data_IF_488729370840
#
_entry.id   IF_488729370840
#
_cell.length_a   1.000
_cell.length_b   1.000
_cell.length_c   1.000
_cell.angle_alpha   90.00
_cell.angle_beta   90.00
_cell.angle_gamma   90.00
#
_symmetry.space_group_name_H-M   'P 1'
#
loop_
_entity.id
_entity.type
_entity.pdbx_description
1 polymer ?
#
# COMPACT_ATOMS: atom_id res chain seq x y z
N UNK A 1 26.10 27.02 33.75
CA UNK A 1 26.84 26.42 32.97
C UNK A 1 26.87 25.09 33.27
N UNK A 2 26.80 24.06 31.96
CA UNK A 2 26.63 22.82 31.84
C UNK A 2 27.87 21.97 32.98
N UNK A 3 27.37 21.33 33.77
CA UNK A 3 28.23 20.60 34.55
C UNK A 3 29.39 19.92 33.91
N UNK A 4 30.57 19.05 34.32
CA UNK A 4 31.42 18.23 33.78
C UNK A 4 30.99 16.71 33.79
N UNK A 5 29.88 16.55 34.78
CA UNK A 5 28.94 15.64 35.08
C UNK A 5 28.20 15.26 34.30
N UNK A 6 27.53 16.13 33.84
CA UNK A 6 26.23 16.29 32.99
C UNK A 6 26.90 15.95 31.71
N UNK A 7 27.71 16.76 30.92
CA UNK A 7 28.37 15.96 30.05
C UNK A 7 28.88 14.56 29.81
N UNK A 8 29.30 13.67 30.63
CA UNK A 8 29.69 12.68 31.03
C UNK A 8 27.89 11.90 30.82
N UNK A 9 27.11 12.10 31.65
CA UNK A 9 25.67 11.50 31.29
C UNK A 9 25.25 11.74 30.23
N UNK A 10 25.66 12.66 29.15
CA UNK A 10 25.19 13.08 27.84
C UNK A 10 25.79 11.57 27.50
N UNK A 11 27.46 11.55 27.06
CA UNK A 11 28.16 11.15 26.55
C UNK A 11 27.49 9.17 26.81
N UNK A 12 27.27 9.14 28.19
CA UNK A 12 27.04 7.93 27.57
C UNK A 12 25.41 7.38 27.68
N UNK A 13 24.82 8.39 27.34
CA UNK A 13 23.50 8.57 26.68
C UNK A 13 23.78 8.17 25.15
N UNK A 14 24.41 8.99 24.97
CA UNK A 14 24.55 8.82 23.40
C UNK A 14 25.55 7.78 22.67
N UNK A 15 26.40 6.91 23.84
CA UNK A 15 27.26 5.69 23.46
C UNK A 15 25.63 4.60 23.54
N UNK A 16 25.01 4.67 24.75
CA UNK A 16 23.91 3.70 25.08
C UNK A 16 22.72 3.76 23.41
N UNK A 17 22.57 4.68 23.25
CA UNK A 17 21.63 5.07 21.82
C UNK A 17 22.52 4.48 20.67
N UNK A 18 23.71 4.66 20.69
CA UNK A 18 24.22 4.55 19.21
C UNK A 18 24.48 2.67 19.17
N UNK A 19 24.52 2.36 20.62
CA UNK A 19 24.73 0.79 20.59
C UNK A 19 22.91 0.04 20.43
N UNK A 20 22.46 0.96 20.62
CA UNK A 20 20.92 0.39 20.29
C UNK A 20 20.62 0.59 18.97
N UNK A 21 20.78 1.75 18.21
CA UNK A 21 20.20 2.25 16.65
C UNK A 21 21.15 0.97 15.91
N UNK A 22 23.05 0.72 16.36
CA UNK A 22 22.95 -0.26 15.88
C UNK A 22 22.70 -1.86 15.86
N UNK A 23 22.45 -1.77 16.94
CA UNK A 23 21.93 -3.15 16.25
C UNK A 23 20.32 -3.06 16.21
N UNK A 24 19.71 -2.12 16.13
CA UNK A 24 18.22 -1.81 15.30
C UNK A 24 18.63 -2.17 13.80
N UNK A 25 19.84 -1.34 13.13
CA UNK A 25 19.92 -1.89 11.86
C UNK A 25 20.43 -2.76 11.70
N UNK A 26 21.34 -3.91 12.33
CA UNK A 26 21.51 -5.09 11.96
C UNK A 26 19.73 -5.99 12.14
N UNK A 27 18.91 -6.07 12.80
CA UNK A 27 17.63 -6.15 13.05
C UNK A 27 16.85 -6.18 11.77
N UNK A 28 16.94 -4.92 11.60
CA UNK A 28 16.20 -4.21 10.26
C UNK A 28 16.86 -5.05 8.43
N UNK A 29 18.26 -4.40 8.83
CA UNK A 29 18.15 -5.39 7.90
C UNK A 29 18.40 -7.24 7.43
N UNK A 30 18.27 -7.61 8.23
CA UNK A 30 17.94 -9.35 8.46
C UNK A 30 16.47 -9.17 8.21
N UNK A 31 15.43 -8.75 8.29
CA UNK A 31 13.94 -8.30 7.86
C UNK A 31 13.83 -7.99 6.68
N UNK A 32 14.69 -6.70 6.31
CA UNK A 32 14.02 -6.59 4.83
C UNK A 32 14.93 -7.26 3.97
N UNK A 33 16.02 -7.83 4.11
CA UNK A 33 16.45 -9.45 3.62
C UNK A 33 15.48 -10.14 3.40
N UNK A 34 14.42 -11.09 4.17
CA UNK A 34 13.80 -11.60 4.27
C UNK A 34 11.81 -11.21 3.41
N UNK A 35 12.05 -9.98 4.16
CA UNK A 35 10.63 -9.51 2.91
C UNK A 35 10.81 -9.50 1.38
N UNK A 36 12.20 -9.45 1.49
CA UNK A 36 12.69 -9.13 -0.27
C UNK A 36 12.65 -10.17 -0.82
N UNK A 37 13.42 -11.20 -0.20
CA UNK A 37 13.10 -12.89 -0.56
C UNK A 37 11.71 -13.18 -0.70
N UNK A 38 10.95 -13.18 0.30
CA UNK A 38 9.49 -13.07 -0.02
C UNK A 38 8.81 -12.50 -1.38
N UNK A 39 8.98 -11.09 -1.40
CA UNK A 39 8.16 -10.75 -2.21
C UNK A 39 8.87 -10.99 -3.98
N UNK A 40 10.27 -11.28 -4.03
CA UNK A 40 10.99 -11.58 -5.08
C UNK A 40 10.20 -13.40 -5.70
N UNK A 41 9.96 -14.24 -4.69
CA UNK A 41 8.94 -15.21 -4.77
C UNK A 41 7.48 -15.26 -5.79
N UNK A 42 7.03 -13.94 -5.10
CA UNK A 42 5.65 -13.47 -5.25
C UNK A 42 5.14 -12.89 -6.74
N UNK A 43 6.78 -12.39 -7.03
CA UNK A 43 6.34 -11.65 -8.22
C UNK A 43 6.07 -12.12 -9.62
N UNK A 44 6.66 -13.38 -9.96
CA UNK A 44 6.55 -13.82 -11.36
C UNK A 44 4.92 -13.95 -11.06
N UNK A 45 4.11 -14.51 -10.10
CA UNK A 45 2.77 -14.76 -9.54
C UNK A 45 1.85 -14.15 -10.33
N UNK A 46 2.87 -12.65 -9.50
CA UNK A 46 1.44 -11.31 -9.71
C UNK A 46 1.73 -10.87 -10.66
N UNK A 47 2.82 -10.76 -11.55
CA UNK A 47 3.05 -10.38 -12.91
C UNK A 47 2.19 -10.92 -14.63
N UNK A 48 2.15 -12.40 -13.86
CA UNK A 48 1.72 -13.28 -14.74
C UNK A 48 -0.09 -13.35 -14.23
N UNK A 49 -0.60 -12.83 -13.16
CA UNK A 49 -2.08 -12.74 -13.11
C UNK A 49 -2.43 -11.47 -13.54
N UNK A 50 -1.63 -10.60 -13.41
CA UNK A 50 -1.58 -8.90 -14.07
C UNK A 50 -2.00 -9.12 -15.58
N UNK A 51 -0.99 -9.94 -16.16
CA UNK A 51 -1.26 -9.78 -17.77
C UNK A 51 -2.49 -11.03 -17.94
N UNK A 52 -3.13 -12.07 -17.23
CA UNK A 52 -3.87 -12.35 -17.86
C UNK A 52 -5.38 -11.31 -17.36
N UNK A 53 -5.53 -11.03 -16.35
CA UNK A 53 -6.61 -9.84 -15.88
C UNK A 53 -6.72 -8.82 -16.62
N UNK A 54 -5.47 -7.97 -17.71
CA UNK A 54 -5.14 -7.08 -18.69
C UNK A 54 -5.83 -7.79 -19.61
N UNK A 55 -5.30 -9.24 -20.30
CA UNK A 55 -6.06 -9.41 -21.24
C UNK A 55 -7.52 -9.77 -21.37
N UNK A 56 -8.08 -10.45 -20.24
CA UNK A 56 -9.58 -10.72 -20.24
C UNK A 56 -9.99 -9.43 -20.24
N UNK A 57 -9.52 -8.32 -19.70
CA UNK A 57 -10.51 -6.82 -19.88
C UNK A 57 -10.23 -6.09 -21.33
N UNK A 58 -8.97 -6.48 -21.60
CA UNK A 58 -8.86 -5.97 -23.04
C UNK A 58 -9.99 -7.34 -24.05
N UNK A 59 -10.49 -8.41 -24.00
CA UNK A 59 -11.08 -9.30 -24.43
C UNK A 59 -12.79 -9.07 -24.47
N UNK A 60 -13.13 -8.32 -23.58
CA UNK A 60 -14.42 -8.03 -23.18
C UNK A 60 -14.93 -6.75 -24.31
N UNK A 61 -15.39 -7.35 -25.24
CA UNK A 61 -16.33 -7.30 -26.09
C UNK A 61 -17.44 -6.55 -25.63
N UNK A 62 -18.37 -7.28 -24.48
CA UNK A 62 -20.11 -7.04 -24.63
C UNK A 62 -19.93 -6.25 -22.64
N UNK A 63 -19.48 -4.92 -22.72
CA UNK A 63 -19.06 -4.29 -21.40
C UNK A 63 -20.72 -4.02 -20.59
N UNK A 64 -21.59 -4.65 -20.93
CA UNK A 64 -23.48 -4.19 -20.10
C UNK A 64 -23.05 -5.68 -19.43
N UNK A 65 -22.36 -7.43 -19.94
CA UNK A 65 -22.37 -8.29 -19.31
C UNK A 65 -21.01 -8.82 -18.08
N UNK A 66 -20.35 -7.92 -18.56
CA UNK A 66 -18.78 -8.34 -17.82
C UNK A 66 -18.93 -7.86 -16.29
N UNK A 67 -18.18 -8.52 -15.30
CA UNK A 67 -17.99 -8.22 -13.94
C UNK A 67 -17.75 -6.43 -13.60
N UNK A 68 -18.39 -6.08 -13.13
CA UNK A 68 -18.62 -4.58 -12.36
C UNK A 68 -16.68 -4.86 -11.79
N UNK A 69 -16.29 -5.52 -11.30
CA UNK A 69 -14.81 -5.29 -10.94
C UNK A 69 -13.87 -4.69 -12.24
N UNK A 70 -14.05 -5.42 -13.30
CA UNK A 70 -13.65 -4.76 -14.38
C UNK A 70 -13.95 -3.71 -15.46
N UNK A 71 -15.53 -3.29 -15.68
CA UNK A 71 -15.63 -1.98 -16.38
C UNK A 71 -16.43 -0.97 -15.35
N UNK A 72 -16.50 -1.47 -13.92
CA UNK A 72 -16.64 -0.62 -13.04
C UNK A 72 -18.14 -0.56 -12.91
N UNK A 73 -18.61 0.19 -12.05
CA UNK A 73 -20.26 0.66 -11.60
C UNK A 73 -20.98 1.52 -12.55
N UNK A 74 -20.03 2.19 -13.77
CA UNK A 74 -20.48 3.73 -14.50
C UNK A 74 -20.31 4.56 -13.39
N UNK A 75 -20.00 4.67 -12.48
CA UNK A 75 -20.16 5.90 -10.90
C UNK A 75 -18.50 5.87 -10.98
N UNK A 76 -18.02 7.61 -11.31
CA UNK A 76 -16.83 7.70 -10.77
C UNK A 76 -17.09 8.81 -9.11
N UNK A 77 -18.23 8.58 -8.32
CA UNK A 77 -18.92 9.11 -7.33
C UNK A 77 -18.14 9.03 -5.53
N UNK A 78 -18.33 7.76 -4.94
CA UNK A 78 -17.57 6.97 -4.06
C UNK A 78 -15.73 6.31 -4.30
N UNK A 79 -15.08 6.95 -3.71
CA UNK A 79 -13.46 6.32 -3.80
C UNK A 79 -13.35 5.87 -2.21
N UNK A 80 -13.04 4.52 -2.46
CA UNK A 80 -12.22 3.89 -1.52
C UNK A 80 -11.17 3.83 -1.44
N UNK A 81 -10.05 4.38 -0.53
CA UNK A 81 -8.61 4.32 -0.66
C UNK A 81 -8.34 3.55 0.66
N UNK A 82 -7.28 2.69 0.17
CA UNK A 82 -6.79 1.86 1.04
C UNK A 82 -4.86 2.10 1.01
N UNK A 83 -4.61 2.73 2.14
CA UNK A 83 -3.52 3.72 2.72
C UNK A 83 -2.86 2.11 3.76
N UNK A 84 -1.61 1.86 2.84
CA UNK A 84 -0.98 0.81 3.23
C UNK A 84 0.38 1.36 4.45
N UNK A 85 0.47 1.34 5.41
CA UNK A 85 1.71 2.03 6.04
C UNK A 85 1.91 1.09 7.17
N UNK A 86 3.13 1.08 7.43
CA UNK A 86 4.07 0.32 8.57
C UNK A 86 3.36 0.61 9.82
N UNK A 87 3.37 -0.44 10.94
CA UNK A 87 2.84 -0.45 12.28
C UNK A 87 3.73 0.02 13.28
N UNK A 88 5.25 0.20 12.86
CA UNK A 88 6.56 0.48 13.69
C UNK A 88 6.71 1.97 12.98
N UNK A 89 7.19 2.78 14.21
CA UNK A 89 7.83 4.11 13.53
C UNK A 89 9.33 4.21 13.58
N UNK A 90 10.26 5.07 13.66
CA UNK A 90 11.51 5.27 13.15
C UNK A 90 12.05 4.56 11.62
N UNK A 91 11.55 4.97 10.92
CA UNK A 91 11.22 4.48 9.58
C UNK A 91 11.55 5.85 8.72
N UNK A 92 11.84 6.46 8.92
CA UNK A 92 12.73 8.01 8.54
C UNK A 92 10.98 8.60 7.80
N UNK A 93 11.07 8.83 6.53
CA UNK A 93 9.76 9.10 5.90
C UNK A 93 8.94 8.74 5.15
N UNK A 94 9.19 7.10 5.28
CA UNK A 94 8.18 6.12 4.82
C UNK A 94 6.91 5.74 4.72
N UNK A 95 6.34 6.44 6.23
CA UNK A 95 4.65 6.20 6.22
C UNK A 95 4.61 8.01 5.91
N UNK A 96 5.26 8.88 6.68
CA UNK A 96 5.10 10.20 5.93
C UNK A 96 5.05 10.55 4.81
N UNK A 97 5.67 9.88 3.78
CA UNK A 97 5.67 10.34 2.08
C UNK A 97 4.64 9.55 1.75
N UNK A 98 4.16 8.51 2.05
CA UNK A 98 2.56 7.66 1.37
C UNK A 98 1.81 8.33 1.85
N UNK A 99 1.44 9.00 2.75
CA UNK A 99 0.29 9.61 3.51
C UNK A 99 0.50 10.94 2.86
N UNK A 100 1.45 11.75 2.75
CA UNK A 100 1.07 12.73 1.83
C UNK A 100 0.44 12.58 0.53
N UNK A 101 0.73 11.43 -0.47
CA UNK A 101 0.41 11.08 -1.71
C UNK A 101 -0.86 10.88 -1.44
N UNK A 102 -1.38 10.13 -0.14
CA UNK A 102 -2.71 10.07 -0.72
C UNK A 102 -3.09 11.08 0.30
N UNK A 103 -3.29 11.96 1.01
CA UNK A 103 -3.93 13.32 1.16
C UNK A 103 -3.51 14.38 0.24
N UNK A 104 -2.78 14.09 -0.47
CA UNK A 104 -3.23 14.90 -1.89
C UNK A 104 -4.48 14.59 -2.86
N UNK A 105 -4.27 13.07 -3.02
CA UNK A 105 -5.74 12.59 -3.61
C UNK A 105 -6.98 13.08 -2.82
N UNK A 106 -6.82 12.52 -1.35
CA UNK A 106 -8.41 13.27 -0.71
C UNK A 106 -8.55 14.23 -1.21
N UNK A 107 -7.52 15.13 -0.57
CA UNK A 107 -7.94 16.81 -0.88
C UNK A 107 -8.55 16.70 -2.77
N UNK A 108 -8.34 16.64 -3.62
CA UNK A 108 -8.54 16.31 -4.88
C UNK A 108 -9.75 15.53 -5.08
N UNK A 109 -10.15 14.19 -4.45
CA UNK A 109 -11.39 14.07 -4.96
C UNK A 109 -11.96 14.92 -4.32
N UNK A 110 -12.29 15.47 -2.78
CA UNK A 110 -12.80 16.11 -1.59
C UNK A 110 -13.55 17.53 -2.59
N UNK A 111 -12.42 18.20 -3.83
CA UNK A 111 -12.67 19.31 -3.77
C UNK A 111 -13.18 19.39 -5.38
N UNK A 112 -13.39 18.46 -5.91
CA UNK A 112 -14.63 17.53 -6.78
C UNK A 112 -15.66 17.04 -6.75
N UNK A 113 -15.93 17.17 -4.93
CA UNK A 113 -17.30 16.93 -4.61
C UNK A 113 -17.61 15.54 -4.43
N UNK A 114 -16.83 14.89 -5.00
CA UNK A 114 -16.42 12.62 -4.19
C UNK A 114 -16.59 12.54 -3.10
N UNK A 115 -17.42 11.43 -3.08
CA UNK A 115 -17.16 10.90 -1.45
C UNK A 115 -15.97 9.74 -0.92
N UNK A 116 -15.33 10.43 0.20
CA UNK A 116 -14.31 9.51 0.14
C UNK A 116 -14.87 8.51 1.26
N UNK A 117 -14.19 7.27 1.15
CA UNK A 117 -13.80 6.09 2.16
C UNK A 117 -12.34 5.88 2.37
N UNK A 118 -11.91 5.60 3.16
CA UNK A 118 -10.24 5.28 3.68
C UNK A 118 -10.85 4.07 4.56
N UNK A 119 -10.02 2.85 4.21
CA UNK A 119 -9.20 2.00 5.21
C UNK A 119 -7.61 2.07 5.08
N UNK A 120 -7.35 2.36 6.43
CA UNK A 120 -5.79 2.06 6.90
C UNK A 120 -5.27 0.67 7.35
N UNK A 121 -4.46 0.33 6.52
CA UNK A 121 -3.68 -1.02 6.73
C UNK A 121 -2.37 -0.22 7.64
N UNK A 122 -2.11 -0.63 8.98
CA UNK A 122 -1.09 -0.12 9.61
C UNK A 122 -1.76 0.65 10.47
N UNK A 123 -1.00 0.73 11.74
CA UNK A 123 -1.22 1.80 12.83
C UNK A 123 -1.20 3.08 12.67
N UNK A 124 0.35 3.61 11.53
CA UNK A 124 1.03 4.70 11.68
C UNK A 124 0.27 5.49 10.43
N UNK A 125 -0.60 4.89 9.33
CA UNK A 125 -1.38 5.52 8.37
C UNK A 125 -2.49 5.66 9.36
N UNK A 126 -3.27 5.32 10.41
CA UNK A 126 -3.88 5.31 11.26
C UNK A 126 -4.31 6.85 12.05
N UNK A 127 -2.88 6.49 13.14
CA UNK A 127 -2.63 7.89 13.83
C UNK A 127 -2.10 9.14 13.15
N UNK A 128 -1.54 8.45 12.33
CA UNK A 128 -1.67 10.06 10.87
C UNK A 128 -3.12 10.86 10.16
N UNK A 129 -3.30 9.80 9.76
CA UNK A 129 -4.92 10.01 8.79
C UNK A 129 -6.21 10.53 9.85
N UNK A 130 -6.67 9.68 10.97
CA UNK A 130 -7.53 10.28 11.40
C UNK A 130 -7.60 11.64 12.53
N UNK A 131 -6.10 12.35 12.35
CA UNK A 131 -6.06 13.52 12.98
C UNK A 131 -6.91 14.58 12.21
N UNK A 132 -6.95 14.51 10.66
CA UNK A 132 -7.81 15.50 10.10
C UNK A 132 -8.95 14.38 8.79
N UNK A 133 -9.05 13.62 8.48
CA UNK A 133 -9.70 12.74 7.81
C UNK A 133 -10.37 11.83 8.65
N UNK A 134 -10.83 11.43 9.60
CA UNK A 134 -11.01 10.47 10.59
C UNK A 134 -12.14 9.95 10.93
N UNK A 135 -13.23 10.97 10.23
CA UNK A 135 -14.88 10.92 9.91
C UNK A 135 -14.79 9.88 8.41
N UNK A 136 -13.99 9.93 7.45
CA UNK A 136 -13.88 9.47 6.47
C UNK A 136 -13.51 7.63 6.54
N UNK A 137 -12.79 7.82 7.94
CA UNK A 137 -12.10 5.96 8.13
C UNK A 137 -12.87 5.55 8.46
N UNK A 138 -13.73 4.02 7.33
CA UNK A 138 -14.43 3.34 7.62
C UNK A 138 -14.04 1.69 8.35
N UNK A 139 -12.26 1.19 8.16
CA UNK A 139 -12.11 0.05 8.21
C UNK A 139 -10.14 0.73 9.19
N UNK A 140 -9.65 -0.05 9.80
CA UNK A 140 -8.59 -0.74 10.13
C UNK A 140 -8.11 -1.82 10.60
N UNK A 141 -7.23 -2.15 9.45
CA UNK A 141 -6.24 -3.48 10.50
C UNK A 141 -5.31 -2.94 10.35
N UNK A 142 -4.29 -3.23 11.89
CA UNK A 142 -3.16 -2.99 12.00
C UNK A 142 -2.37 -5.06 11.77
N UNK A 143 -0.70 -5.22 12.01
CA UNK A 143 -0.18 -6.42 11.74
C UNK A 143 1.02 -6.38 13.28
N UNK A 144 0.60 -5.28 14.18
CA UNK A 144 1.18 -5.35 15.09
C UNK A 144 1.53 -7.11 15.92
N UNK A 145 2.60 -7.35 16.03
CA UNK A 145 2.73 -8.94 16.39
C UNK A 145 2.97 -10.16 16.00
N UNK A 146 2.77 -9.43 14.44
CA UNK A 146 2.92 -10.49 13.54
C UNK A 146 4.42 -10.81 13.20
N UNK A 147 5.09 -11.85 13.38
CA UNK A 147 6.08 -12.13 12.89
C UNK A 147 6.37 -12.05 11.38
N UNK A 148 5.39 -12.69 10.91
CA UNK A 148 5.40 -12.92 9.37
C UNK A 148 3.90 -12.22 8.79
N UNK A 149 4.07 -12.06 7.46
CA UNK A 149 3.32 -11.40 6.90
C UNK A 149 2.74 -12.78 6.00
N UNK A 150 1.70 -12.85 5.59
CA UNK A 150 1.56 -14.05 4.61
C UNK A 150 0.25 -13.63 3.72
N UNK A 151 0.23 -14.59 2.36
CA UNK A 151 -0.81 -14.25 1.74
C UNK A 151 -2.67 -14.52 2.25
N UNK A 152 -2.56 -14.90 3.73
CA UNK A 152 -3.92 -14.66 4.20
C UNK A 152 -4.41 -13.77 4.37
N UNK A 153 -3.35 -13.11 5.09
CA UNK A 153 -3.43 -11.48 5.73
C UNK A 153 -3.52 -10.43 4.42
N UNK A 154 -3.50 -10.35 3.38
CA UNK A 154 -3.52 -9.95 1.99
C UNK A 154 -5.60 -10.52 1.44
N UNK A 155 -5.71 -12.05 2.02
CA UNK A 155 -7.02 -12.61 1.14
C UNK A 155 -7.99 -11.81 2.19
N UNK A 156 -7.75 -11.81 3.49
CA UNK A 156 -8.92 -10.78 4.73
C UNK A 156 -8.81 -9.31 4.17
N UNK A 157 -8.29 -8.79 3.89
CA UNK A 157 -8.55 -7.44 3.23
C UNK A 157 -8.80 -7.55 2.01
N UNK A 158 -8.46 -8.77 1.17
CA UNK A 158 -9.23 -8.55 -0.29
C UNK A 158 -10.51 -8.83 0.25
N UNK A 159 -11.16 -9.84 0.79
CA UNK A 159 -12.54 -10.25 1.12
C UNK A 159 -13.41 -9.26 1.71
N UNK A 160 -12.77 -8.18 2.50
CA UNK A 160 -13.38 -6.86 3.06
C UNK A 160 -13.70 -5.91 1.52
N UNK A 161 -13.06 -5.60 1.08
CA UNK A 161 -13.11 -5.02 -0.40
C UNK A 161 -13.91 -5.59 -1.28
N UNK A 162 -13.96 -6.66 -1.50
CA UNK A 162 -14.85 -7.45 -2.53
C UNK A 162 -16.75 -6.89 -2.08
N UNK A 163 -16.47 -7.18 -0.64
CA UNK A 163 -18.31 -7.50 0.31
C UNK A 163 -18.52 -5.96 0.31
N UNK A 164 -17.42 -4.74 0.54
CA UNK A 164 -18.06 -3.47 0.32
C UNK A 164 -18.71 -3.14 -1.24
N UNK A 165 -17.80 -3.75 -2.02
CA UNK A 165 -17.74 -3.19 -3.64
C UNK A 165 -19.46 -4.37 -4.01
N UNK A 166 -19.70 -5.22 -3.08
CA UNK A 166 -20.94 -5.85 -3.73
C UNK A 166 -22.00 -5.08 -2.66
N UNK A 167 -21.72 -4.95 -1.92
CA UNK A 167 -22.40 -3.64 -0.84
C UNK A 167 -22.69 -2.09 -1.54
N UNK A 168 -22.41 -2.12 -2.82
CA UNK A 168 -21.99 -0.73 -3.89
C UNK A 168 -21.54 0.26 -2.26
N UNK A 169 -21.08 0.53 -1.79
CA UNK A 169 -20.27 1.02 -0.86
C UNK A 169 -19.52 1.79 -1.24
N UNK A 170 -18.68 1.55 -2.86
CA UNK A 170 -17.50 2.30 -3.42
C UNK A 170 -18.23 2.08 -5.01
N UNK A 171 -17.39 3.10 -5.67
CA UNK A 171 -17.05 3.11 -7.18
C UNK A 171 -15.66 2.86 -7.40
N UNK A 172 -14.77 3.18 -6.74
CA UNK A 172 -13.17 3.58 -7.13
C UNK A 172 -12.81 3.36 -5.95
N UNK A 173 -11.76 1.91 -6.42
CA UNK A 173 -10.96 1.36 -5.37
C UNK A 173 -9.38 1.74 -5.71
N UNK A 174 -8.37 2.60 -4.86
CA UNK A 174 -7.62 3.11 -5.06
C UNK A 174 -6.82 2.28 -3.82
N UNK A 175 -5.45 1.84 -4.10
CA UNK A 175 -4.29 1.58 -3.16
C UNK A 175 -2.85 2.76 -3.36
N UNK A 176 -2.80 2.71 -1.95
CA UNK A 176 -1.45 3.59 -2.15
C UNK A 176 -0.41 3.09 -0.82
N UNK A 177 0.98 2.66 -1.35
CA UNK A 177 1.44 1.81 -1.43
C UNK A 177 3.28 2.58 -1.50
N UNK A 178 4.34 2.00 -0.98
CA UNK A 178 5.67 2.49 -1.50
C UNK A 178 5.92 1.24 -1.71
N UNK A 179 6.40 1.30 -3.02
CA UNK A 179 6.72 0.52 -4.64
C UNK A 179 8.57 0.78 -3.96
N UNK A 180 9.11 -0.63 -3.36
CA UNK A 180 10.40 -0.87 -3.36
C UNK A 180 11.53 -0.75 -4.53
N UNK A 181 12.19 0.24 -4.64
CA UNK A 181 13.12 0.46 -5.52
C UNK A 181 14.85 -0.12 -5.05
N UNK A 182 15.15 0.30 -3.78
CA UNK A 182 16.10 -0.34 -3.04
C UNK A 182 15.49 -0.12 -2.00
N UNK A 183 17.39 -0.06 -0.81
CA UNK A 183 17.18 0.24 0.77
C UNK A 183 16.79 1.34 1.07
N UNK A 184 17.61 2.56 0.06
CA UNK A 184 17.72 3.79 0.34
C UNK A 184 16.44 4.55 -0.18
N UNK A 185 15.85 4.23 -1.10
CA UNK A 185 14.73 4.79 -2.47
C UNK A 185 12.96 3.55 -2.10
N UNK A 186 11.62 4.24 -1.38
CA UNK A 186 11.01 3.50 -1.58
C UNK A 186 10.20 5.18 -1.87
N UNK A 187 9.38 4.32 -3.49
CA UNK A 187 8.87 5.38 -4.05
C UNK A 187 7.34 5.39 -3.82
N UNK A 188 6.72 6.15 -3.57
CA UNK A 188 5.27 6.32 -3.05
C UNK A 188 4.25 6.04 -4.61
N UNK A 189 3.54 5.22 -4.53
CA UNK A 189 3.13 4.94 -5.75
C UNK A 189 1.13 4.77 -4.86
N UNK A 190 0.42 5.23 -6.20
CA UNK A 190 -1.17 5.31 -6.35
C UNK A 190 -1.26 4.05 -7.14
N UNK A 191 -2.81 3.19 -7.09
CA UNK A 191 -2.73 2.50 -8.04
C UNK A 191 -3.98 2.13 -7.95
N UNK A 192 -4.91 2.32 -9.13
CA UNK A 192 -6.18 1.88 -8.95
C UNK A 192 -6.22 0.56 -9.55
N UNK A 193 -7.43 -0.74 -8.14
CA UNK A 193 -7.30 -2.15 -8.42
C UNK A 193 -8.95 -2.03 -9.20
N UNK A 194 -9.81 -1.11 -8.45
CA UNK A 194 -11.25 -1.40 -9.13
C UNK A 194 -11.88 -0.16 -9.33
N UNK A 195 -12.55 0.05 -10.54
CA UNK A 195 -12.43 -0.90 -11.93
C UNK A 195 -10.71 -0.89 -12.39
N UNK A 196 -10.62 -1.73 -12.89
CA UNK A 196 -8.74 -2.22 -13.34
C UNK A 196 -8.87 -0.90 -14.45
N UNK A 197 -7.71 -0.55 -13.82
CA UNK A 197 -7.39 0.81 -14.94
C UNK A 197 -6.55 -0.11 -16.12
N UNK A 198 -6.79 -0.02 -17.22
CA UNK A 198 -5.98 -0.25 -18.28
C UNK A 198 -4.72 0.52 -18.57
N UNK A 199 -3.89 0.34 -18.01
CA UNK A 199 -2.53 1.03 -18.28
C UNK A 199 -2.31 1.26 -19.54
N UNK A 200 -2.29 2.11 -20.65
CA UNK A 200 -1.87 2.10 -21.90
C UNK A 200 -0.40 1.81 -21.69
N UNK A 201 0.25 0.48 -21.92
CA UNK A 201 1.66 0.11 -22.15
C UNK A 201 2.33 0.69 -22.96
N UNK A 202 2.94 1.59 -23.30
CA UNK A 202 4.19 1.92 -23.87
C UNK A 202 4.43 0.28 -24.65
N UNK A 203 4.26 -0.01 -25.83
CA UNK A 203 5.00 -0.99 -26.80
C UNK A 203 5.55 -1.83 -26.07
N UNK A 204 5.46 -2.72 -25.21
CA UNK A 204 6.59 -4.13 -25.06
C UNK A 204 6.26 -5.08 -25.79
N UNK A 205 6.83 -5.15 -26.89
CA UNK A 205 7.04 -6.56 -27.91
C UNK A 205 5.71 -7.32 -27.50
N UNK A 206 5.25 -8.08 -28.33
CA UNK A 206 4.35 -9.58 -28.03
C UNK A 206 5.29 -10.28 -27.80
N UNK A 207 5.60 -10.95 -27.18
CA UNK A 207 6.24 -12.48 -26.92
C UNK A 207 4.98 -13.26 -27.22
N UNK A 208 4.63 -13.72 -28.74
CA UNK A 208 3.75 -14.78 -28.69
C UNK A 208 3.97 -15.77 -27.81
N UNK A 209 3.67 -16.31 -26.87
CA UNK A 209 3.27 -17.56 -25.97
C UNK A 209 2.24 -18.34 -27.01
N UNK A 210 3.01 -19.25 -27.62
CA UNK A 210 2.45 -20.87 -27.91
C UNK A 210 2.68 -21.31 -26.79
N UNK A 211 1.09 -22.36 -26.35
CA UNK A 211 1.02 -23.16 -26.00
C UNK A 211 0.75 -24.39 -26.35
N UNK A 212 1.90 -25.09 -26.35
CA UNK A 212 1.73 -26.65 -26.13
C UNK A 212 1.83 -27.21 -25.01
N UNK A 213 0.53 -28.61 -25.51
CA UNK A 213 -0.31 -29.18 -24.23
C UNK A 213 0.43 -29.82 -23.72
#
# INVERSE_FOLDING_TARGET
MPSLDDLKKRISSIKSTQKITKAMKMVAAAKLRRAQENAERGRPFSEKMNNIILNLSNSISDKENASKFLVGTGKDTTHLCVVITADRGLCGGFNTNICKKAKNYFDKILKEGKSLKIFTVGSKGHDQLKRVYGKYIIEKINFKGFKNITYKEAENIGEIIIKLFGESQFDVCKIFYNKFKNVISQIPQEQQIIPIENQKKEELKKSDNFYEF
#
